data_IF_540846356421
#
_entry.id   IF_540846356421
#
_cell.length_a   1.000
_cell.length_b   1.000
_cell.length_c   1.000
_cell.angle_alpha   90.00
_cell.angle_beta   90.00
_cell.angle_gamma   90.00
#
_symmetry.space_group_name_H-M   'P 1'
#
loop_
_entity.id
_entity.type
_entity.pdbx_description
1 polymer ?
#
# COMPACT_ATOMS: atom_id res chain seq x y z
N UNK A 1 -6.05 1.00 -15.16
CA UNK A 1 -6.59 1.79 -14.40
C UNK A 1 -5.84 0.64 -12.78
N UNK A 2 -5.50 0.85 -11.82
CA UNK A 2 -5.33 0.38 -10.50
C UNK A 2 -6.41 -0.25 -9.76
N UNK A 3 -6.44 -1.01 -9.52
CA UNK A 3 -7.15 -2.15 -8.24
C UNK A 3 -7.44 -1.44 -6.92
N UNK A 4 -8.64 -0.83 -6.73
CA UNK A 4 -9.04 0.28 -5.44
C UNK A 4 -8.58 -0.53 -4.30
N UNK A 5 -8.79 -1.88 -3.87
CA UNK A 5 -8.26 -2.72 -2.93
C UNK A 5 -6.83 -2.96 -2.84
N UNK A 6 -6.05 -2.72 -3.85
CA UNK A 6 -4.72 -2.91 -3.51
C UNK A 6 -4.00 -1.27 -3.70
N UNK A 7 -4.65 -0.48 -3.86
CA UNK A 7 -4.23 1.19 -3.47
C UNK A 7 -5.05 1.47 -2.45
N UNK A 8 -5.72 0.65 -1.42
CA UNK A 8 -6.30 0.75 -0.22
C UNK A 8 -5.10 0.55 0.71
N UNK A 9 -4.59 -0.97 0.13
CA UNK A 9 -3.54 -1.55 0.90
C UNK A 9 -2.17 -0.67 1.37
N UNK A 10 -1.57 0.17 -0.03
CA UNK A 10 -0.67 0.78 -0.07
C UNK A 10 -0.77 1.89 1.03
N UNK A 11 -2.14 2.39 0.80
CA UNK A 11 -2.02 3.74 1.71
C UNK A 11 -1.91 3.76 3.03
N UNK A 12 -2.54 2.90 3.64
CA UNK A 12 -3.02 1.97 5.09
C UNK A 12 -1.89 1.59 5.38
N UNK A 13 -0.54 1.01 4.77
CA UNK A 13 0.78 0.70 4.98
C UNK A 13 1.36 2.22 5.65
N UNK A 14 1.40 2.94 4.35
CA UNK A 14 2.23 3.98 4.46
C UNK A 14 1.73 4.87 5.63
N UNK A 15 0.64 5.08 6.14
CA UNK A 15 -0.41 6.06 6.88
C UNK A 15 0.26 5.48 8.70
N UNK A 16 -0.18 3.87 7.96
CA UNK A 16 -0.14 3.33 9.51
C UNK A 16 1.75 2.58 9.73
N UNK A 17 2.53 2.75 9.03
CA UNK A 17 3.65 2.44 9.11
C UNK A 17 3.87 0.73 9.04
N UNK A 18 3.18 -0.50 8.75
CA UNK A 18 3.14 -1.55 9.51
C UNK A 18 2.07 -2.11 8.55
N UNK A 19 2.80 -3.61 7.96
CA UNK A 19 1.59 -4.36 7.57
C UNK A 19 0.21 -4.99 8.16
N UNK A 20 0.93 -5.14 9.57
CA UNK A 20 -0.23 -5.63 10.86
C UNK A 20 -1.57 -4.31 10.84
N UNK A 21 -0.86 -3.27 11.21
CA UNK A 21 -1.60 -2.81 11.29
C UNK A 21 -2.70 -2.13 10.24
N UNK A 22 -2.16 -2.22 8.66
CA UNK A 22 -3.18 -1.90 7.67
C UNK A 22 -3.86 -3.41 7.43
N UNK A 23 -3.46 -4.32 7.90
CA UNK A 23 -4.35 -5.44 7.88
C UNK A 23 -5.33 -5.53 8.65
N UNK A 24 -5.02 -5.36 10.26
CA UNK A 24 -6.60 -4.76 11.41
C UNK A 24 -7.28 -3.86 10.47
N UNK A 25 -6.69 -2.89 10.24
CA UNK A 25 -7.81 -1.57 9.70
C UNK A 25 -8.59 -1.92 8.43
N UNK A 26 -8.37 -3.06 7.45
CA UNK A 26 -8.97 -3.71 6.69
C UNK A 26 -9.46 -5.15 6.45
N UNK A 27 -9.41 -5.50 7.59
CA UNK A 27 -10.22 -6.40 8.43
C UNK A 27 -9.79 -7.79 7.64
N UNK A 28 -8.19 -7.82 6.90
CA UNK A 28 -7.89 -8.86 6.07
C UNK A 28 -6.51 -9.20 6.91
N UNK A 29 -6.15 -10.15 6.37
CA UNK A 29 -4.58 -10.73 6.87
C UNK A 29 -3.50 -10.41 6.62
N UNK A 30 -2.22 -9.83 7.24
CA UNK A 30 -1.08 -9.39 6.57
C UNK A 30 -0.75 -10.10 5.24
N UNK A 31 -1.31 -11.21 5.54
CA UNK A 31 -0.26 -12.20 4.29
C UNK A 31 -1.64 -11.51 2.94
N UNK A 32 -2.56 -11.07 2.96
CA UNK A 32 -3.44 -10.52 2.07
C UNK A 32 -2.78 -8.75 1.60
N UNK A 33 -2.87 -8.24 3.15
CA UNK A 33 -2.04 -6.86 2.45
C UNK A 33 -0.45 -7.06 1.72
N UNK A 34 0.33 -7.99 1.80
CA UNK A 34 1.71 -7.96 1.82
C UNK A 34 1.08 -8.60 -0.05
N UNK A 35 0.32 -9.50 -0.31
CA UNK A 35 -0.23 -10.09 -1.89
C UNK A 35 -0.63 -8.58 -2.88
N UNK A 36 -1.17 -7.97 -2.00
CA UNK A 36 -1.82 -6.99 -2.71
C UNK A 36 -0.96 -5.59 -3.09
N UNK A 37 0.08 -5.67 -1.86
CA UNK A 37 0.90 -4.56 -2.46
C UNK A 37 1.95 -5.10 -3.30
N UNK A 38 2.42 -6.53 -3.78
CA UNK A 38 3.24 -7.01 -4.46
C UNK A 38 2.74 -6.83 -5.83
N UNK A 39 1.43 -7.21 -6.38
CA UNK A 39 0.37 -7.02 -7.26
C UNK A 39 0.82 -5.88 -7.69
N UNK A 40 0.31 -4.80 -7.09
CA UNK A 40 0.46 -3.30 -7.10
C UNK A 40 1.96 -2.92 -7.50
N UNK A 41 3.09 -3.27 -7.72
CA UNK A 41 4.74 -3.38 -7.44
C UNK A 41 4.44 -3.96 -8.87
N UNK A 42 3.72 -5.15 -9.12
CA UNK A 42 4.15 -6.03 -10.32
C UNK A 42 3.55 -5.22 -11.92
N UNK A 43 2.61 -4.53 -10.80
CA UNK A 43 1.62 -3.73 -11.92
C UNK A 43 2.41 -2.11 -12.55
N UNK A 44 2.73 -1.89 -11.64
CA UNK A 44 3.99 -0.24 -11.99
C UNK A 44 5.38 -0.41 -12.17
N UNK A 45 5.98 -1.87 -11.70
CA UNK A 45 7.24 -2.08 -12.51
C UNK A 45 8.05 -1.71 -11.75
N UNK A 46 7.71 -1.24 -10.22
CA UNK A 46 8.78 -0.39 -9.46
C UNK A 46 8.24 -0.62 -7.86
N UNK A 47 9.21 -0.64 -7.15
CA UNK A 47 8.80 -0.82 -5.50
C UNK A 47 7.97 0.55 -4.92
N UNK A 48 7.20 0.19 -3.86
CA UNK A 48 6.17 1.13 -3.94
C UNK A 48 6.30 1.37 -2.13
N UNK A 49 6.77 0.77 -1.96
CA UNK A 49 6.82 0.75 -0.09
C UNK A 49 8.42 0.59 0.35
N UNK A 50 8.88 1.25 1.25
CA UNK A 50 9.89 1.10 1.64
C UNK A 50 9.75 0.21 2.70
N UNK A 51 10.79 -1.14 2.79
CA UNK A 51 10.31 -1.83 4.43
C UNK A 51 11.05 -1.54 5.73
N UNK A 52 11.08 -0.13 6.08
CA UNK A 52 11.87 -0.05 6.96
C UNK A 52 11.04 0.13 8.40
N UNK A 53 11.48 0.84 9.60
CA UNK A 53 10.64 1.25 10.57
C UNK A 53 10.47 2.42 10.88
N UNK A 54 9.45 2.79 10.24
CA UNK A 54 8.34 2.28 10.04
C UNK A 54 8.71 1.95 8.63
N UNK A 55 7.45 1.01 7.90
CA UNK A 55 7.06 0.99 6.77
C UNK A 55 6.62 2.91 6.21
N UNK A 56 7.17 3.02 4.88
CA UNK A 56 6.91 4.17 4.57
C UNK A 56 7.02 4.19 2.82
N UNK A 57 5.98 5.10 1.94
CA UNK A 57 5.68 4.84 0.63
C UNK A 57 7.27 5.40 0.17
N UNK A 58 7.56 5.03 -1.26
CA UNK A 58 8.90 5.40 -1.55
C UNK A 58 7.97 6.93 -2.61
N UNK A 59 8.71 7.44 -3.68
CA UNK A 59 8.34 8.50 -3.94
C UNK A 59 7.29 8.24 -5.22
N UNK A 60 7.27 7.00 -5.83
CA UNK A 60 6.36 6.55 -7.03
C UNK A 60 5.03 5.85 -5.89
N UNK A 61 5.25 5.01 -4.78
CA UNK A 61 4.29 5.25 -3.66
C UNK A 61 3.33 6.16 -3.33
N UNK A 62 4.40 7.27 -3.27
CA UNK A 62 3.68 8.46 -2.41
C UNK A 62 2.63 9.41 -3.96
N UNK A 63 2.67 9.13 -5.05
CA UNK A 63 2.22 9.75 -5.94
C UNK A 63 0.95 8.79 -6.01
N UNK A 64 0.96 7.08 -6.01
CA UNK A 64 0.08 6.25 -6.20
C UNK A 64 -1.27 6.72 -4.76
N UNK A 65 -0.62 6.97 -3.50
CA UNK A 65 -1.60 7.33 -1.91
C UNK A 65 -2.25 8.59 -2.34
N UNK A 66 -1.68 9.40 -3.00
CA UNK A 66 -2.46 11.19 -3.02
C UNK A 66 -3.28 10.93 -3.83
N UNK A 67 -3.45 10.07 -5.32
CA UNK A 67 -4.16 9.87 -6.19
C UNK A 67 -5.85 8.96 -5.81
N UNK A 68 -5.02 8.12 -4.71
CA UNK A 68 -5.89 7.09 -3.93
C UNK A 68 -6.73 8.16 -3.14
N UNK A 69 -6.04 9.68 -2.20
CA UNK A 69 -6.51 9.79 -1.53
C UNK A 69 -7.85 11.14 -1.96
N UNK A 70 -7.09 11.58 -2.93
CA UNK A 70 -7.55 12.67 -3.96
C UNK A 70 -8.97 12.43 -4.36
N UNK A 71 -9.21 11.04 -5.02
CA UNK A 71 -10.97 10.38 -5.64
C UNK A 71 -11.55 9.90 -4.67
N UNK A 72 -10.70 9.28 -3.06
CA UNK A 72 -11.53 9.18 -1.97
C UNK A 72 -12.56 9.57 -1.46
#
# INVERSE_FOLDING_TARGET
MFDPAQLAALSAIHRLGSFDAAAAELSVTPSAISQRLKALEETTGTLLISRGQPCTATPAGLRLVRHHDEVA
#
